data_IF_212658617512
#
_entry.id   IF_212658617512
#
_cell.length_a   1.000
_cell.length_b   1.000
_cell.length_c   1.000
_cell.angle_alpha   90.00
_cell.angle_beta   90.00
_cell.angle_gamma   90.00
#
_symmetry.space_group_name_H-M   'P 1'
#
loop_
_entity.id
_entity.type
_entity.pdbx_description
1 polymer ?
#
# COMPACT_ATOMS: atom_id res chain seq x y z
N UNK A 1 10.80 2.88 -36.62
CA UNK A 1 9.77 2.16 -36.69
C UNK A 1 9.61 1.37 -35.07
N UNK A 2 9.20 1.95 -34.05
CA UNK A 2 8.50 1.89 -32.80
C UNK A 2 8.30 0.29 -32.15
N UNK A 3 9.13 -0.83 -32.23
CA UNK A 3 8.12 -2.10 -31.32
C UNK A 3 7.93 -1.34 -30.11
N UNK A 4 6.80 -1.40 -30.34
CA UNK A 4 5.73 -1.22 -29.05
C UNK A 4 6.29 -2.93 -28.62
N UNK A 5 6.99 -3.45 -27.43
CA UNK A 5 6.98 -4.62 -26.79
C UNK A 5 5.79 -4.81 -26.20
N UNK A 6 4.62 -5.42 -26.51
CA UNK A 6 3.54 -5.50 -25.57
C UNK A 6 4.09 -6.78 -24.61
N UNK A 7 4.23 -6.19 -23.53
CA UNK A 7 4.78 -7.11 -22.28
C UNK A 7 3.55 -7.87 -22.38
N UNK A 8 3.12 -8.66 -22.84
CA UNK A 8 2.02 -9.43 -22.06
C UNK A 8 2.35 -10.15 -20.57
N UNK A 9 1.56 -9.25 -19.91
CA UNK A 9 1.22 -9.33 -18.71
C UNK A 9 0.93 -10.90 -18.14
N UNK A 10 0.74 -11.88 -18.03
CA UNK A 10 0.12 -12.59 -17.82
C UNK A 10 -0.79 -12.57 -16.47
N UNK A 11 -1.38 -11.95 -16.04
CA UNK A 11 -2.35 -11.75 -14.70
C UNK A 11 -3.07 -12.76 -14.86
N UNK A 12 -2.29 -13.65 -14.24
CA UNK A 12 -3.14 -15.35 -13.48
C UNK A 12 -3.97 -14.68 -13.23
N UNK A 13 -5.26 -14.67 -13.22
CA UNK A 13 -6.79 -14.89 -12.87
C UNK A 13 -6.26 -15.87 -11.71
N UNK A 14 -6.36 -15.37 -10.42
CA UNK A 14 -6.34 -16.33 -9.10
C UNK A 14 -7.58 -17.06 -9.34
N UNK A 15 -7.29 -18.56 -9.82
CA UNK A 15 -8.18 -19.02 -9.63
C UNK A 15 -8.08 -20.34 -8.46
N UNK A 16 -8.99 -20.10 -7.49
CA UNK A 16 -8.95 -20.22 -6.03
C UNK A 16 -8.55 -21.64 -5.20
N UNK A 17 -8.00 -22.48 -6.69
CA UNK A 17 -7.51 -23.86 -6.75
C UNK A 17 -5.71 -23.73 -6.45
N UNK A 18 -5.05 -22.55 -6.75
CA UNK A 18 -3.70 -22.76 -7.22
C UNK A 18 -2.54 -22.02 -6.26
N UNK A 19 -3.32 -22.10 -5.06
CA UNK A 19 -2.42 -21.39 -3.56
C UNK A 19 -2.99 -22.23 -2.57
N UNK A 20 -2.11 -23.29 -1.76
CA UNK A 20 -2.46 -23.20 -0.73
C UNK A 20 -1.60 -22.09 0.26
N UNK A 21 -2.09 -21.41 0.37
CA UNK A 21 -1.52 -19.93 1.53
C UNK A 21 -2.37 -20.69 2.82
N UNK A 22 -1.46 -20.81 3.91
CA UNK A 22 -2.19 -20.77 4.93
C UNK A 22 -2.74 -19.93 6.22
N UNK A 23 -2.90 -18.70 5.15
CA UNK A 23 -3.40 -17.83 5.70
C UNK A 23 -5.17 -17.13 4.65
N UNK A 24 -6.21 -17.07 5.74
CA UNK A 24 -7.23 -16.47 5.30
C UNK A 24 -6.75 -15.37 4.43
N UNK A 25 -7.01 -15.90 2.97
CA UNK A 25 -7.11 -14.18 1.75
C UNK A 25 -7.86 -13.32 1.94
N UNK A 26 -8.23 -12.23 2.85
CA UNK A 26 -9.69 -11.20 3.08
C UNK A 26 -9.53 -10.05 2.46
N UNK A 27 -10.32 -10.04 1.22
CA UNK A 27 -10.43 -8.53 0.41
C UNK A 27 -10.44 -7.67 1.42
N UNK A 28 -9.19 -6.46 1.18
CA UNK A 28 -9.41 -5.36 2.06
C UNK A 28 -10.73 -4.79 2.43
N UNK A 29 -11.58 -4.66 1.42
CA UNK A 29 -12.92 -3.94 1.36
C UNK A 29 -13.68 -5.13 2.34
N UNK A 30 -13.54 -6.11 2.49
CA UNK A 30 -14.59 -7.11 3.04
C UNK A 30 -14.11 -6.69 4.62
N UNK A 31 -12.93 -6.94 4.91
CA UNK A 31 -11.84 -6.63 5.98
C UNK A 31 -12.44 -5.42 7.07
N UNK A 32 -12.12 -4.41 5.94
CA UNK A 32 -12.33 -2.69 6.68
C UNK A 32 -13.54 -2.41 7.77
N UNK A 33 -14.80 -3.28 6.90
CA UNK A 33 -16.17 -3.13 7.16
C UNK A 33 -16.12 -3.90 8.80
N UNK A 34 -15.58 -4.67 9.40
CA UNK A 34 -15.73 -4.87 10.25
C UNK A 34 -14.54 -5.16 11.08
N UNK A 35 -13.50 -4.17 10.85
CA UNK A 35 -12.37 -4.00 11.63
C UNK A 35 -12.08 -2.27 11.71
N UNK A 36 -11.36 -1.88 12.83
CA UNK A 36 -11.07 -0.88 13.03
C UNK A 36 -9.48 -0.40 13.70
N UNK A 37 -8.79 0.43 13.96
CA UNK A 37 -7.56 1.10 14.44
C UNK A 37 -7.54 1.66 15.79
N UNK A 38 -7.28 1.27 17.10
CA UNK A 38 -7.41 2.12 18.61
C UNK A 38 -6.12 2.78 18.58
N UNK A 39 -6.08 3.65 19.65
CA UNK A 39 -5.74 5.08 19.90
C UNK A 39 -3.78 4.11 19.86
N UNK A 40 -3.39 2.89 19.78
CA UNK A 40 -1.92 2.45 20.02
C UNK A 40 -2.01 1.60 18.34
N UNK A 41 -2.74 1.83 17.00
CA UNK A 41 -2.35 1.49 15.72
C UNK A 41 -2.69 -0.12 15.87
N UNK A 42 -3.57 -0.75 17.08
CA UNK A 42 -4.30 -1.80 16.78
C UNK A 42 -4.90 -1.64 16.25
N UNK A 43 -5.36 -2.85 14.84
CA UNK A 43 -6.50 -3.57 14.55
C UNK A 43 -7.35 -4.35 15.22
N UNK A 44 -8.94 -4.04 15.49
CA UNK A 44 -9.56 -4.45 16.37
C UNK A 44 -10.84 -5.44 15.67
N UNK A 45 -11.27 -6.23 16.04
CA UNK A 45 -12.49 -6.86 15.61
C UNK A 45 -13.58 -6.43 16.04
N UNK A 46 -14.95 -5.96 15.34
CA UNK A 46 -16.16 -5.23 15.49
C UNK A 46 -17.34 -6.33 15.38
N UNK A 47 -17.31 -6.96 16.43
CA UNK A 47 -19.27 -7.47 16.35
C UNK A 47 -20.70 -6.59 16.33
N UNK A 48 -21.40 -7.57 15.72
CA UNK A 48 -22.27 -6.73 15.37
C UNK A 48 -23.53 -6.54 16.60
N UNK A 49 -22.96 -7.03 17.65
CA UNK A 49 -24.30 -7.36 18.35
C UNK A 49 -23.43 -7.16 20.09
N UNK A 50 -23.50 -4.74 19.85
CA UNK A 50 -22.93 -4.44 21.02
C UNK A 50 -21.69 -4.30 21.68
N UNK A 51 -20.72 -3.79 20.74
CA UNK A 51 -19.73 -2.95 20.47
C UNK A 51 -18.54 -4.04 21.36
N UNK A 52 -18.39 -5.37 21.73
CA UNK A 52 -17.10 -6.01 22.32
C UNK A 52 -16.11 -5.54 21.14
N UNK A 53 -14.83 -5.42 20.83
CA UNK A 53 -13.67 -5.30 20.33
C UNK A 53 -12.59 -5.97 20.83
N UNK A 54 -12.19 -6.89 20.07
CA UNK A 54 -11.17 -8.21 20.25
C UNK A 54 -9.84 -7.38 18.95
N UNK A 55 -8.42 -7.66 20.16
CA UNK A 55 -7.90 -7.66 19.32
C UNK A 55 -7.85 -8.79 18.26
N UNK A 56 -7.12 -8.73 17.04
CA UNK A 56 -6.89 -10.38 16.31
C UNK A 56 -5.02 -10.54 16.90
N UNK A 57 -5.63 -11.75 17.16
CA UNK A 57 -4.49 -12.40 17.84
C UNK A 57 -3.98 -13.40 17.11
N UNK A 58 -4.19 -13.41 15.68
CA UNK A 58 -3.72 -14.43 14.65
C UNK A 58 -3.11 -13.38 13.42
N UNK A 59 -2.73 -14.29 12.84
CA UNK A 59 -1.36 -13.92 11.74
C UNK A 59 -2.89 -13.46 10.55
N UNK A 60 -2.90 -12.43 9.30
CA UNK A 60 -3.64 -12.15 8.33
C UNK A 60 -2.72 -11.49 7.34
N UNK A 61 -3.43 -12.33 5.93
CA UNK A 61 -2.81 -11.39 4.83
C UNK A 61 -3.96 -10.57 4.60
N UNK A 62 -4.07 -9.28 4.36
CA UNK A 62 -5.24 -8.78 3.56
C UNK A 62 -4.21 -9.14 1.78
N UNK A 63 -5.50 -9.21 0.63
CA UNK A 63 -5.02 -8.68 -0.62
C UNK A 63 -5.91 -8.00 -1.52
N UNK A 64 -5.42 -7.40 -1.98
CA UNK A 64 -6.44 -6.83 -2.91
C UNK A 64 -5.48 -6.56 -4.66
N UNK A 65 -6.30 -6.61 -5.55
CA UNK A 65 -5.55 -6.23 -6.81
C UNK A 65 -5.05 -4.57 -6.74
N UNK A 66 -4.23 -4.56 -7.20
CA UNK A 66 -3.17 -3.14 -7.70
C UNK A 66 -3.76 -2.33 -8.61
N UNK A 67 -4.29 -1.21 -8.90
CA UNK A 67 -4.84 -1.12 -9.98
C UNK A 67 -3.95 0.21 -10.62
N UNK A 68 -3.93 0.59 -11.88
CA UNK A 68 -2.90 1.61 -12.46
C UNK A 68 -4.26 2.25 -13.19
N UNK A 69 -4.72 3.30 -13.37
CA UNK A 69 -5.98 3.19 -14.57
C UNK A 69 -7.11 2.40 -14.64
N UNK A 70 -7.69 1.61 -13.67
CA UNK A 70 -8.67 0.81 -14.10
C UNK A 70 -7.72 -0.35 -14.89
N UNK A 71 -6.36 -0.66 -14.88
CA UNK A 71 -5.87 -1.68 -15.60
C UNK A 71 -5.18 -2.23 -14.37
N UNK A 72 -5.38 -3.52 -13.66
CA UNK A 72 -4.68 -4.66 -12.60
C UNK A 72 -3.23 -4.49 -12.91
N UNK A 73 -2.09 -4.12 -11.82
CA UNK A 73 -0.68 -4.07 -12.64
C UNK A 73 -0.14 -5.09 -11.54
N UNK A 74 -0.60 -5.42 -10.42
CA UNK A 74 -0.14 -6.01 -9.40
C UNK A 74 -1.30 -6.70 -8.23
N UNK A 75 -0.55 -6.96 -7.36
CA UNK A 75 -1.50 -7.20 -6.21
C UNK A 75 -1.11 -6.61 -5.15
N UNK A 76 -1.56 -5.64 -4.10
CA UNK A 76 -1.31 -5.32 -3.00
C UNK A 76 -1.55 -6.19 -1.80
N UNK A 77 -0.32 -6.29 -0.77
CA UNK A 77 -0.51 -7.39 0.83
C UNK A 77 -0.14 -6.63 1.37
N UNK A 78 -1.00 -6.67 2.55
CA UNK A 78 -0.96 -6.31 3.96
C UNK A 78 -0.88 -7.35 5.18
N UNK A 79 0.26 -6.96 5.44
CA UNK A 79 0.55 -8.16 6.44
C UNK A 79 0.39 -8.11 7.95
N UNK A 80 -0.26 -8.75 9.05
CA UNK A 80 -1.06 -8.20 9.80
C UNK A 80 -0.51 -9.35 10.92
N UNK A 81 0.17 -9.28 11.75
CA UNK A 81 0.93 -9.73 13.25
C UNK A 81 0.37 -9.13 14.65
N UNK A 82 -0.68 -10.20 15.36
CA UNK A 82 -1.31 -9.86 16.78
C UNK A 82 -1.60 -8.38 16.36
N UNK A 83 -2.52 -8.27 15.71
CA UNK A 83 -3.22 -6.99 15.13
C UNK A 83 -2.66 -5.71 14.90
N UNK A 84 -1.58 -5.99 14.71
CA UNK A 84 -0.63 -5.05 14.21
C UNK A 84 -0.19 -5.35 12.54
N UNK A 85 -0.26 -4.20 11.77
CA UNK A 85 0.65 -3.96 10.12
C UNK A 85 1.96 -4.04 10.60
N UNK A 86 2.46 -5.39 10.15
CA UNK A 86 4.14 -5.10 9.91
C UNK A 86 4.60 -4.72 8.42
N UNK A 87 4.10 -5.16 7.52
CA UNK A 87 4.26 -5.05 6.51
C UNK A 87 3.12 -4.59 5.19
N UNK A 88 3.47 -3.98 4.28
CA UNK A 88 3.02 -3.79 2.91
C UNK A 88 3.58 -3.48 1.90
N UNK A 89 3.04 -4.51 0.51
CA UNK A 89 3.45 -4.99 -0.43
C UNK A 89 3.30 -4.70 -1.43
N UNK A 90 3.50 -4.06 -2.69
CA UNK A 90 2.74 -3.91 -3.97
C UNK A 90 3.74 -5.37 -4.87
N UNK A 91 3.17 -5.78 -5.34
CA UNK A 91 4.10 -7.42 -5.86
C UNK A 91 3.27 -7.50 -7.59
N UNK A 92 4.03 -8.28 -8.53
CA UNK A 92 3.12 -9.08 -9.74
C UNK A 92 4.07 -10.18 -10.19
N UNK A 93 3.58 -10.77 -11.00
CA UNK A 93 4.33 -11.87 -11.53
C UNK A 93 4.69 -12.06 -12.98
N UNK A 94 6.07 -12.25 -13.10
CA UNK A 94 6.77 -12.29 -14.69
C UNK A 94 7.16 -13.66 -15.06
N UNK A 95 6.86 -14.06 -15.53
CA UNK A 95 7.06 -15.60 -15.68
C UNK A 95 7.45 -16.79 -14.58
N UNK A 96 6.29 -16.54 -13.62
CA UNK A 96 6.56 -17.55 -12.42
C UNK A 96 7.38 -16.41 -11.30
N UNK A 97 8.27 -15.90 -11.54
CA UNK A 97 8.86 -15.05 -10.78
C UNK A 97 8.10 -13.58 -10.14
N UNK A 98 7.84 -14.08 -8.62
CA UNK A 98 7.38 -12.82 -8.17
C UNK A 98 8.66 -11.15 -7.87
N UNK A 99 7.40 -10.02 -8.38
CA UNK A 99 8.56 -8.78 -8.19
C UNK A 99 7.94 -7.84 -7.65
N UNK A 100 8.40 -7.17 -6.52
CA UNK A 100 8.08 -6.14 -5.85
C UNK A 100 8.43 -4.72 -6.49
N UNK A 101 7.15 -4.24 -6.68
CA UNK A 101 7.27 -2.99 -6.91
C UNK A 101 7.23 -1.85 -5.65
N UNK A 102 6.51 -1.96 -4.37
CA UNK A 102 6.48 -0.84 -3.34
C UNK A 102 6.71 -2.02 -2.26
N UNK A 103 7.19 -1.61 -1.14
CA UNK A 103 7.56 -2.10 -0.16
C UNK A 103 7.64 -0.86 1.15
N UNK A 104 6.90 -1.24 2.10
CA UNK A 104 6.85 -0.43 3.07
C UNK A 104 6.80 -1.81 5.12
N UNK A 105 7.76 -1.42 5.48
CA UNK A 105 7.59 -1.85 7.02
C UNK A 105 7.03 -0.89 8.02
N UNK A 106 6.53 -1.74 8.85
CA UNK A 106 5.91 -1.21 10.06
C UNK A 106 6.36 -1.96 10.99
N UNK A 107 6.21 -0.81 12.06
CA UNK A 107 6.55 -1.29 13.71
C UNK A 107 5.12 -0.86 14.21
N UNK A 108 4.72 -1.91 15.67
CA UNK A 108 3.43 -1.81 16.51
C UNK A 108 2.28 -0.67 15.55
N UNK A 109 1.88 -0.95 14.10
CA UNK A 109 0.98 -0.04 13.21
C UNK A 109 1.94 1.37 12.75
N UNK A 110 3.08 1.59 12.85
CA UNK A 110 3.35 2.73 12.45
C UNK A 110 4.61 2.42 11.38
N UNK A 111 4.89 3.13 10.36
CA UNK A 111 6.19 3.00 8.91
C UNK A 111 7.39 3.42 10.00
N UNK A 112 8.14 2.48 10.09
CA UNK A 112 8.95 2.09 10.45
C UNK A 112 10.22 0.97 9.94
N UNK A 113 11.41 1.53 9.39
CA UNK A 113 11.98 0.98 8.61
C UNK A 113 12.09 1.11 7.00
N UNK A 114 12.62 0.04 6.46
CA UNK A 114 12.57 1.00 5.09
C UNK A 114 11.89 0.81 4.10
N UNK A 115 11.34 1.72 3.48
CA UNK A 115 10.29 1.89 1.99
C UNK A 115 11.13 1.86 0.72
N UNK A 116 10.62 1.16 -0.20
CA UNK A 116 11.68 0.94 -1.24
C UNK A 116 10.16 1.14 -2.35
N UNK A 117 10.56 1.66 -3.80
CA UNK A 117 10.38 1.71 -4.74
C UNK A 117 11.35 0.73 -6.23
N UNK A 118 10.09 0.19 -6.80
CA UNK A 118 11.08 -0.97 -8.10
C UNK A 118 10.32 0.07 -9.42
N UNK A 119 10.79 -0.31 -10.47
CA UNK A 119 10.46 -0.08 -11.51
C UNK A 119 9.27 -1.52 -12.27
N UNK A 120 8.82 -2.04 -13.11
CA UNK A 120 8.55 -2.96 -13.91
C UNK A 120 9.66 -3.93 -14.49
N UNK A 121 10.58 -3.27 -14.45
CA UNK A 121 11.80 -4.40 -14.73
C UNK A 121 12.81 -4.60 -13.17
N UNK A 122 12.19 -4.65 -12.07
CA UNK A 122 13.36 -4.85 -11.19
C UNK A 122 14.48 -3.72 -10.76
N UNK A 123 14.19 -2.59 -11.40
CA UNK A 123 15.27 -1.50 -11.07
C UNK A 123 15.19 -0.89 -9.95
N UNK A 124 15.90 -0.61 -8.97
CA UNK A 124 15.15 0.34 -7.61
C UNK A 124 15.42 1.82 -8.13
N UNK A 125 13.85 2.33 -8.00
CA UNK A 125 13.53 3.77 -8.13
C UNK A 125 13.97 4.39 -7.12
N UNK A 126 14.20 3.79 -5.62
CA UNK A 126 13.59 5.03 -4.43
C UNK A 126 13.73 4.13 -3.04
N UNK A 127 14.93 4.52 -2.32
CA UNK A 127 14.75 3.69 -0.96
C UNK A 127 15.12 4.63 -0.09
N UNK A 128 14.31 4.51 1.06
CA UNK A 128 15.09 5.51 2.19
C UNK A 128 14.44 4.64 3.57
N UNK A 129 14.77 5.68 4.77
CA UNK A 129 14.36 4.73 5.90
C UNK A 129 13.51 5.55 6.78
N UNK A 130 12.60 5.51 6.98
CA UNK A 130 11.44 5.19 7.84
C UNK A 130 11.48 5.62 9.54
N UNK A 131 11.48 6.47 10.31
CA UNK A 131 11.56 5.98 11.73
C UNK A 131 10.47 7.16 12.23
N UNK A 132 10.08 6.06 12.71
CA UNK A 132 8.60 6.66 14.04
C UNK A 132 7.65 7.24 13.01
N UNK A 133 7.32 7.03 11.87
CA UNK A 133 6.48 7.53 11.25
C UNK A 133 6.53 8.74 10.07
N UNK A 134 8.29 9.03 10.39
CA UNK A 134 8.78 10.65 9.85
C UNK A 134 10.00 9.73 8.64
N UNK A 135 9.78 10.19 7.82
CA UNK A 135 10.75 10.55 6.41
C UNK A 135 10.27 11.20 5.20
N UNK A 136 11.08 11.34 4.27
CA UNK A 136 10.99 12.03 2.93
C UNK A 136 10.07 10.59 2.05
N UNK A 137 8.70 10.90 1.43
CA UNK A 137 8.31 10.19 0.71
C UNK A 137 8.62 10.42 -0.90
N UNK A 138 8.98 9.01 -1.86
CA UNK A 138 8.52 9.19 -3.23
C UNK A 138 7.49 7.84 -3.85
N UNK A 139 6.84 8.37 -4.52
CA UNK A 139 5.99 7.13 -5.36
C UNK A 139 6.21 7.45 -6.55
N UNK A 140 6.02 6.27 -7.57
CA UNK A 140 6.39 6.60 -8.89
C UNK A 140 5.30 6.01 -10.17
N UNK A 141 5.61 5.96 -11.37
CA UNK A 141 4.59 5.97 -11.88
C UNK A 141 5.45 4.21 -12.85
N UNK A 142 5.25 3.08 -11.83
CA UNK A 142 5.95 2.07 -12.81
C UNK A 142 6.54 1.83 -13.81
N UNK A 143 5.62 1.92 -14.76
CA UNK A 143 5.62 1.69 -16.00
C UNK A 143 6.93 2.56 -16.60
N UNK A 144 6.99 3.98 -16.34
CA UNK A 144 7.99 4.78 -16.75
C UNK A 144 9.37 5.13 -15.80
N UNK A 145 8.88 4.53 -14.31
CA UNK A 145 9.92 5.24 -13.55
C UNK A 145 9.78 6.68 -13.26
N UNK A 146 8.78 7.37 -13.80
CA UNK A 146 8.32 8.80 -13.26
C UNK A 146 8.40 8.81 -11.97
N UNK A 147 8.57 10.25 -11.03
CA UNK A 147 7.89 10.49 -10.18
C UNK A 147 6.56 10.71 -9.95
N UNK A 148 5.47 9.84 -9.31
CA UNK A 148 4.19 10.42 -9.11
C UNK A 148 3.70 11.29 -8.12
N UNK A 149 4.40 10.87 -6.99
CA UNK A 149 4.27 11.88 -5.70
C UNK A 149 4.98 12.18 -4.95
N UNK A 150 6.15 13.33 -3.96
CA UNK A 150 6.61 13.93 -3.18
C UNK A 150 6.51 14.48 -1.91
N UNK A 151 6.97 14.03 -1.25
CA UNK A 151 6.86 15.18 0.11
C UNK A 151 7.10 14.76 1.22
N UNK A 152 7.13 15.58 2.60
CA UNK A 152 7.21 15.21 3.74
C UNK A 152 6.09 14.49 4.63
N UNK A 153 6.53 13.55 4.73
CA UNK A 153 6.13 12.64 5.98
C UNK A 153 6.04 12.37 7.45
N UNK A 154 5.13 13.45 8.14
CA UNK A 154 5.47 13.20 9.73
C UNK A 154 3.99 12.44 10.67
N UNK A 155 4.98 11.63 11.39
CA UNK A 155 3.50 10.73 12.20
C UNK A 155 3.19 9.61 11.37
N UNK A 156 3.30 9.33 9.76
CA UNK A 156 2.52 8.85 9.00
C UNK A 156 1.48 9.65 8.24
N UNK A 157 1.36 11.09 8.60
CA UNK A 157 1.03 11.98 7.70
C UNK A 157 1.65 12.95 6.76
N UNK A 158 0.73 13.26 5.51
CA UNK A 158 1.68 14.02 4.67
C UNK A 158 2.11 15.25 5.32
N UNK A 159 2.26 16.03 5.42
CA UNK A 159 3.35 17.62 6.01
C UNK A 159 4.22 18.07 4.59
N UNK A 160 3.46 19.78 4.80
CA UNK A 160 4.32 21.02 4.54
C UNK A 160 3.92 20.74 2.47
N UNK A 161 4.73 20.81 1.95
CA UNK A 161 4.50 20.83 0.61
C UNK A 161 4.64 19.60 0.00
N UNK A 162 3.77 19.37 -1.07
CA UNK A 162 3.60 17.99 -1.69
C UNK A 162 3.63 18.33 -3.05
N UNK A 163 4.30 17.25 -4.08
CA UNK A 163 4.51 17.76 -5.46
C UNK A 163 3.79 16.23 -5.88
N UNK A 164 3.38 16.79 -7.13
CA UNK A 164 2.39 15.68 -7.86
C UNK A 164 2.35 16.00 -9.21
N UNK A 165 2.64 14.44 -10.00
CA UNK A 165 3.37 14.40 -11.28
C UNK A 165 2.67 13.93 -11.77
N UNK A 166 2.53 14.35 -13.16
CA UNK A 166 1.83 13.64 -14.73
C UNK A 166 2.63 12.15 -14.69
N UNK A 167 2.10 11.54 -16.11
CA UNK A 167 2.67 10.46 -16.38
C UNK A 167 3.94 10.85 -16.94
N UNK A 168 4.12 12.16 -17.25
CA UNK A 168 5.27 12.46 -18.45
C UNK A 168 6.26 13.08 -17.44
N UNK A 169 6.17 12.85 -16.46
CA UNK A 169 7.24 13.81 -15.45
C UNK A 169 7.14 15.22 -15.38
N UNK A 170 5.82 15.94 -15.30
CA UNK A 170 5.46 17.17 -15.11
C UNK A 170 4.80 17.74 -14.21
N UNK A 171 5.61 18.11 -13.68
CA UNK A 171 4.39 19.09 -11.97
C UNK A 171 3.05 19.36 -12.92
N UNK A 172 1.64 18.56 -12.04
CA UNK A 172 0.39 18.23 -12.74
C UNK A 172 -0.17 19.24 -11.18
N UNK A 173 0.25 19.01 -10.05
CA UNK A 173 -0.03 20.03 -9.13
C UNK A 173 0.62 20.15 -7.58
N UNK A 174 0.66 21.58 -7.04
CA UNK A 174 1.17 21.26 -5.66
C UNK A 174 0.32 21.45 -4.81
N UNK A 175 0.41 21.02 -3.28
CA UNK A 175 -0.55 21.01 -2.31
C UNK A 175 0.27 21.22 -1.21
N UNK A 176 -0.09 21.85 -0.13
CA UNK A 176 0.41 22.30 0.74
C UNK A 176 -0.22 21.69 2.14
N UNK A 177 -0.09 20.54 3.17
CA UNK A 177 -0.53 19.64 4.29
C UNK A 177 -0.62 20.37 5.48
N UNK A 178 -1.32 21.05 6.07
CA UNK A 178 -1.55 21.19 7.48
C UNK A 178 -2.32 20.29 8.49
N UNK A 179 -1.96 20.26 9.67
CA UNK A 179 -2.27 19.59 10.28
C UNK A 179 -3.76 18.84 10.70
N UNK A 180 -4.49 19.85 9.91
CA UNK A 180 -6.04 19.66 9.41
C UNK A 180 -6.65 18.95 8.58
N UNK A 181 -5.79 18.90 7.71
CA UNK A 181 -5.77 18.98 6.16
C UNK A 181 -5.00 17.40 6.24
N UNK A 182 -3.98 16.75 6.96
CA UNK A 182 -3.29 15.75 7.21
C UNK A 182 -3.50 14.37 6.38
N UNK A 183 -2.92 13.78 5.44
CA UNK A 183 -3.18 12.76 4.67
C UNK A 183 -2.70 11.63 5.16
N UNK A 184 -3.08 10.17 5.77
CA UNK A 184 -2.30 9.47 6.64
C UNK A 184 -2.03 8.16 5.55
N UNK A 185 -0.70 8.10 5.47
CA UNK A 185 0.08 7.45 3.78
C UNK A 185 0.27 5.41 4.53
N UNK A 186 -0.59 5.11 5.30
CA UNK A 186 -0.16 3.90 5.81
C UNK A 186 -1.50 3.26 4.67
N UNK A 187 -1.06 1.96 4.90
CA UNK A 187 -1.98 1.00 4.21
C UNK A 187 -2.77 -0.29 4.48
N UNK A 188 -4.29 -0.59 4.37
CA UNK A 188 -4.69 0.00 3.47
C UNK A 188 -5.43 0.88 3.89
N UNK A 189 -5.06 2.23 3.02
CA UNK A 189 -5.72 3.61 2.74
C UNK A 189 -6.75 3.71 3.56
N UNK A 190 -7.57 3.02 3.43
CA UNK A 190 -9.37 3.07 3.72
C UNK A 190 -9.53 2.53 5.35
N UNK A 191 -8.33 1.92 5.94
CA UNK A 191 -8.53 1.81 7.40
C UNK A 191 -7.70 2.62 8.08
N UNK A 192 -6.98 3.86 7.99
CA UNK A 192 -6.24 4.65 8.46
C UNK A 192 -7.10 6.18 8.21
N UNK A 193 -7.27 6.18 6.65
CA UNK A 193 -8.11 7.54 5.94
C UNK A 193 -10.10 6.57 5.83
N UNK A 194 -10.63 7.05 6.46
CA UNK A 194 -11.92 6.94 6.56
C UNK A 194 -12.58 7.30 4.93
N UNK A 195 -12.24 8.73 5.10
CA UNK A 195 -12.72 9.54 3.93
C UNK A 195 -11.72 9.55 1.95
N UNK A 196 -11.34 8.13 2.28
CA UNK A 196 -10.81 7.52 1.00
C UNK A 196 -11.54 5.88 0.70
N UNK A 197 -12.33 5.68 -0.34
CA UNK A 197 -12.61 4.52 -0.54
C UNK A 197 -11.59 3.60 -0.20
N UNK A 198 -11.72 2.64 -0.63
CA UNK A 198 -11.28 0.99 -0.16
C UNK A 198 -11.58 0.31 -1.87
N UNK A 199 -10.10 0.85 -2.87
CA UNK A 199 -10.39 0.04 -3.70
C UNK A 199 -9.82 -1.30 -4.42
#
# INVERSE_FOLDING_TARGET
MNLFLIIIIYIKKIDSSDVVSPFDEIEIASFVKRHKINKKGQILEIRLDDKPQYIIEHNISLLNNYFSKKVTIGLEKVTILNGYSVEYEVFYYQKDKRLTLKKISYKKGTINGVYITKDMNDNLLYKTQFTDGSGYWKDFYYESGNIKEEGKVENNCKVGEWKYYNKNGTIDSLKIYSIKDSVDVRFPHCLFNKNEPCY
#
